data_IF_823791049526
#
_entry.id   IF_823791049526
#
_cell.length_a   1.000
_cell.length_b   1.000
_cell.length_c   1.000
_cell.angle_alpha   90.00
_cell.angle_beta   90.00
_cell.angle_gamma   90.00
#
_symmetry.space_group_name_H-M   'P 1'
#
loop_
_entity.id
_entity.type
_entity.pdbx_description
1 polymer ?
#
# COMPACT_ATOMS: atom_id res chain seq x y z
N UNK A 1 -18.10 -20.64 2.68
CA UNK A 1 -17.09 -19.82 3.60
C UNK A 1 -16.69 -18.45 2.21
N UNK A 2 -16.78 -17.81 2.64
CA UNK A 2 -16.10 -17.07 1.74
C UNK A 2 -14.20 -16.52 2.31
N UNK A 3 -13.32 -17.29 1.76
CA UNK A 3 -12.24 -16.69 2.19
C UNK A 3 -11.81 -15.11 2.01
N UNK A 4 -11.42 -14.23 3.39
CA UNK A 4 -11.46 -12.80 2.76
C UNK A 4 -9.73 -13.01 2.70
N UNK A 5 -9.04 -12.83 1.80
CA UNK A 5 -7.72 -12.27 1.79
C UNK A 5 -7.51 -11.20 1.18
N UNK A 6 -6.42 -10.57 2.46
CA UNK A 6 -6.10 -9.18 2.10
C UNK A 6 -4.35 -9.19 1.74
N UNK A 7 -3.66 -8.05 0.43
CA UNK A 7 -2.53 -7.77 0.34
C UNK A 7 -2.02 -6.75 1.15
N UNK A 8 -0.86 -6.12 1.37
CA UNK A 8 -0.25 -5.11 1.41
C UNK A 8 0.76 -5.46 1.17
N UNK A 9 1.40 -3.95 0.94
CA UNK A 9 3.03 -3.63 0.09
C UNK A 9 3.85 -2.99 0.68
N UNK A 10 5.29 -3.48 1.52
CA UNK A 10 6.06 -2.99 2.11
C UNK A 10 7.41 -3.32 1.70
N UNK A 11 7.99 -1.94 1.84
CA UNK A 11 9.26 -1.41 1.85
C UNK A 11 9.99 -1.50 3.02
N UNK A 12 11.18 -2.47 3.46
CA UNK A 12 11.54 -2.33 4.62
C UNK A 12 12.50 -4.03 4.87
N UNK A 13 12.96 -4.50 6.00
CA UNK A 13 13.72 -4.92 6.56
C UNK A 13 12.84 -6.59 7.76
N UNK A 14 13.62 -7.65 7.08
CA UNK A 14 13.01 -8.39 8.48
C UNK A 14 13.07 -8.39 9.65
N UNK A 15 12.19 -7.35 10.35
CA UNK A 15 12.11 -6.78 11.97
C UNK A 15 11.59 -5.53 12.00
N UNK A 16 11.46 -4.33 11.53
CA UNK A 16 11.13 -3.18 11.24
C UNK A 16 9.63 -3.33 11.75
N UNK A 17 9.15 -2.41 12.17
CA UNK A 17 7.77 -2.24 12.82
C UNK A 17 6.81 -1.97 11.43
N UNK A 18 5.47 -2.39 11.26
CA UNK A 18 4.92 -2.10 10.04
C UNK A 18 4.41 -0.66 10.11
N UNK A 19 4.66 0.14 10.81
CA UNK A 19 4.89 1.29 10.94
C UNK A 19 5.84 2.18 10.17
N UNK A 20 6.95 1.69 10.46
CA UNK A 20 8.62 2.03 9.48
C UNK A 20 8.54 1.47 8.12
N UNK A 21 8.00 0.53 8.30
CA UNK A 21 7.59 0.12 6.76
C UNK A 21 6.67 1.09 5.78
N UNK A 22 7.81 1.42 5.03
CA UNK A 22 7.15 2.16 4.14
C UNK A 22 6.61 1.39 3.07
N UNK A 23 5.15 2.41 2.35
CA UNK A 23 4.39 1.69 0.97
C UNK A 23 4.97 2.00 -0.17
N UNK A 24 4.86 1.30 -1.21
CA UNK A 24 5.32 1.77 -2.54
C UNK A 24 5.11 3.42 -3.17
N UNK A 25 4.28 4.04 -2.80
CA UNK A 25 3.68 4.94 -2.87
C UNK A 25 4.77 6.31 -2.39
N UNK A 26 5.14 5.80 -1.00
CA UNK A 26 6.42 6.53 -0.55
C UNK A 26 7.59 6.44 -0.96
N UNK A 27 8.28 5.46 -1.86
CA UNK A 27 9.28 4.99 -1.96
C UNK A 27 9.81 5.51 -3.22
N UNK A 28 8.24 5.75 -4.38
CA UNK A 28 8.58 6.08 -5.60
C UNK A 28 8.72 7.81 -5.34
N UNK A 29 7.89 8.32 -4.34
CA UNK A 29 8.09 9.55 -4.15
C UNK A 29 9.40 10.13 -4.10
N UNK A 30 10.20 9.36 -2.99
CA UNK A 30 11.81 9.81 -2.61
C UNK A 30 12.27 9.90 -3.89
N UNK A 31 12.23 8.80 -4.89
CA UNK A 31 12.84 8.89 -5.94
C UNK A 31 12.81 10.08 -7.09
N UNK A 32 11.31 10.37 -7.07
CA UNK A 32 10.92 11.41 -7.65
C UNK A 32 11.68 12.87 -7.08
N UNK A 33 11.49 13.10 -5.80
CA UNK A 33 11.80 14.25 -5.24
C UNK A 33 13.60 14.27 -5.40
N UNK A 34 14.16 13.03 -5.47
CA UNK A 34 15.54 12.91 -5.23
C UNK A 34 16.03 13.04 -7.50
N UNK A 35 15.12 13.30 -8.14
CA UNK A 35 15.34 13.35 -9.67
C UNK A 35 16.24 12.36 -10.30
N UNK A 36 15.64 10.78 -9.41
CA UNK A 36 16.17 9.51 -10.01
C UNK A 36 15.06 8.96 -11.04
N UNK A 37 14.29 9.30 -11.56
CA UNK A 37 12.78 8.70 -11.87
C UNK A 37 13.26 9.21 -13.66
N UNK A 38 13.13 8.85 -14.49
CA UNK A 38 13.41 9.10 -15.85
C UNK A 38 11.43 9.69 -15.90
N UNK A 39 11.74 10.51 -17.07
CA UNK A 39 10.76 11.62 -17.62
C UNK A 39 9.48 10.51 -18.10
N UNK A 40 9.55 9.16 -18.61
CA UNK A 40 8.49 8.22 -18.81
C UNK A 40 8.05 7.60 -17.53
N UNK A 41 9.40 7.14 -16.57
CA UNK A 41 8.21 6.94 -15.30
C UNK A 41 7.80 7.91 -14.12
N UNK A 42 8.40 8.88 -14.53
CA UNK A 42 7.63 10.07 -13.97
C UNK A 42 5.66 10.32 -14.38
N UNK A 43 5.48 9.80 -15.74
CA UNK A 43 4.31 9.99 -16.30
C UNK A 43 3.40 8.99 -15.80
N UNK A 44 3.96 7.82 -15.57
CA UNK A 44 2.87 6.43 -15.22
C UNK A 44 2.80 6.80 -13.94
N UNK A 45 4.26 7.07 -13.05
CA UNK A 45 3.77 7.57 -11.67
C UNK A 45 2.88 8.56 -11.22
N UNK A 46 2.12 9.93 -12.13
CA UNK A 46 1.64 10.48 -12.04
C UNK A 46 0.21 9.98 -12.49
N UNK A 47 -0.01 9.03 -13.89
CA UNK A 47 -1.14 8.34 -13.76
C UNK A 47 -2.10 7.44 -12.74
N UNK A 48 -0.47 6.83 -12.41
CA UNK A 48 -1.25 5.88 -11.34
C UNK A 48 -1.55 6.89 -9.75
N UNK A 49 -1.33 7.78 -9.32
CA UNK A 49 -1.83 9.00 -8.57
C UNK A 49 -2.48 9.58 -8.56
N UNK A 50 -2.77 10.09 -9.87
CA UNK A 50 -4.55 10.27 -9.80
C UNK A 50 -5.60 9.45 -10.26
N UNK A 51 -5.06 8.26 -10.70
CA UNK A 51 -6.14 7.10 -10.50
C UNK A 51 -6.47 6.80 -9.09
N UNK A 52 -5.17 6.90 -8.06
CA UNK A 52 -5.63 6.31 -6.82
C UNK A 52 -6.71 7.50 -6.33
N UNK A 53 -6.02 8.74 -6.41
CA UNK A 53 -6.81 9.84 -5.47
C UNK A 53 -8.43 10.00 -6.33
N UNK A 54 -8.30 10.16 -7.10
CA UNK A 54 -9.70 10.12 -8.06
C UNK A 54 -10.77 8.53 -7.54
N UNK A 55 -10.32 7.81 -7.39
CA UNK A 55 -11.06 6.07 -7.05
C UNK A 55 -10.86 6.05 -6.28
N UNK A 56 -9.98 5.37 -5.37
CA UNK A 56 -9.83 4.88 -3.85
C UNK A 56 -10.72 5.85 -2.61
N UNK A 57 -11.32 5.18 -1.98
CA UNK A 57 -11.83 6.20 -1.18
C UNK A 57 -10.34 6.22 0.19
N UNK A 58 -10.44 7.50 0.78
CA UNK A 58 -9.36 7.37 1.44
C UNK A 58 -9.98 7.40 2.78
N UNK A 59 -9.60 6.49 3.97
CA UNK A 59 -9.59 5.85 5.39
C UNK A 59 -10.04 7.52 5.92
N UNK A 60 -10.68 7.81 6.85
CA UNK A 60 -11.30 8.91 7.72
C UNK A 60 -10.04 8.53 9.03
N UNK A 61 -8.65 8.89 8.51
CA UNK A 61 -7.50 9.10 9.20
C UNK A 61 -7.74 9.74 10.79
N UNK A 62 -7.63 11.26 9.92
CA UNK A 62 -7.66 12.40 11.15
C UNK A 62 -9.08 12.56 11.66
N UNK A 63 -9.70 11.95 11.41
CA UNK A 63 -11.10 12.46 12.12
C UNK A 63 -11.03 10.98 13.26
N UNK A 64 -10.59 9.50 12.96
CA UNK A 64 -10.99 8.63 13.70
C UNK A 64 -9.82 8.41 14.91
N UNK A 65 -10.20 8.04 16.26
CA UNK A 65 -9.24 7.81 17.05
C UNK A 65 -9.01 6.40 17.29
N UNK A 66 -7.93 5.72 15.84
CA UNK A 66 -8.01 4.29 15.16
C UNK A 66 -6.27 4.46 16.38
N UNK A 67 -5.59 3.09 16.77
CA UNK A 67 -4.85 3.26 17.31
C UNK A 67 -3.47 3.52 16.51
N UNK A 68 -2.24 4.00 16.61
CA UNK A 68 -1.22 4.12 15.25
C UNK A 68 -0.84 2.62 15.43
N UNK A 69 -0.42 1.29 15.48
CA UNK A 69 -0.39 0.40 15.04
C UNK A 69 -1.49 -0.34 13.73
N UNK A 70 -2.76 0.94 13.43
CA UNK A 70 -3.76 0.16 12.79
C UNK A 70 -3.57 0.61 10.97
N UNK A 71 -3.32 -0.61 10.45
CA UNK A 71 -2.38 -0.20 8.85
C UNK A 71 -4.03 -0.83 7.60
N UNK A 72 -3.47 0.22 6.81
CA UNK A 72 -4.53 -0.39 5.45
C UNK A 72 -3.93 -1.44 4.67
N UNK A 73 -5.08 -2.46 4.41
CA UNK A 73 -4.54 -3.40 3.07
C UNK A 73 -5.58 -3.43 2.21
N UNK A 74 -4.83 -3.92 1.08
CA UNK A 74 -6.16 -3.78 0.10
C UNK A 74 -6.94 -5.42 0.31
N UNK A 75 -8.05 -5.70 -0.35
CA UNK A 75 -8.63 -6.82 -0.82
C UNK A 75 -8.23 -7.48 -1.46
N UNK A 76 -7.93 -8.83 -1.73
CA UNK A 76 -7.83 -9.28 -3.17
C UNK A 76 -8.94 -9.45 -3.91
N UNK A 77 -9.83 -8.92 -3.87
CA UNK A 77 -11.05 -8.58 -4.55
C UNK A 77 -10.67 -7.05 -5.94
N UNK A 78 -9.74 -6.02 -4.83
CA UNK A 78 -9.59 -4.80 -5.59
C UNK A 78 -8.63 -5.43 -6.38
N UNK A 79 -8.61 -5.76 -7.51
CA UNK A 79 -7.90 -6.31 -8.35
C UNK A 79 -7.04 -5.03 -9.25
N UNK A 80 -7.57 -4.39 -9.76
CA UNK A 80 -7.47 -3.00 -10.40
C UNK A 80 -6.63 -2.11 -9.42
N UNK A 81 -6.73 -1.71 -7.82
CA UNK A 81 -5.31 -0.69 -7.32
C UNK A 81 -4.78 -2.26 -7.02
N UNK A 82 -5.12 -3.49 -6.92
CA UNK A 82 -3.39 -4.22 -6.78
C UNK A 82 -2.52 -4.26 -8.14
N UNK A 83 -3.49 -4.05 -8.76
CA UNK A 83 -2.39 -4.82 -10.62
C UNK A 83 -1.25 -2.98 -10.97
N UNK A 84 -2.18 -1.93 -10.47
CA UNK A 84 -1.57 -0.83 -10.62
C UNK A 84 -0.31 -0.47 -9.31
N UNK A 85 -1.01 -1.18 -7.86
CA UNK A 85 0.24 -1.22 -7.08
C UNK A 85 1.25 -2.25 -7.86
N UNK A 86 1.09 -3.14 -7.83
CA UNK A 86 2.09 -3.89 -8.91
C UNK A 86 3.26 -3.20 -9.80
N UNK A 87 2.56 -2.10 -10.54
CA UNK A 87 3.20 -1.77 -11.79
C UNK A 87 4.40 -0.76 -10.75
N UNK A 88 4.29 0.15 -9.93
CA UNK A 88 4.93 0.61 -8.58
C UNK A 88 5.94 -0.12 -8.51
N UNK A 89 5.66 -1.45 -8.40
CA UNK A 89 7.37 -2.79 -7.58
C UNK A 89 7.42 -2.81 -8.78
N UNK A 90 7.12 -2.70 -9.87
CA UNK A 90 8.05 -3.65 -11.46
C UNK A 90 9.17 -1.89 -11.15
N UNK A 91 8.90 -0.56 -11.02
CA UNK A 91 9.45 0.41 -11.32
C UNK A 91 10.50 0.09 -9.84
N UNK A 92 10.24 0.24 -8.86
CA UNK A 92 11.18 0.22 -7.81
C UNK A 92 11.73 -0.88 -7.87
N UNK A 93 11.60 -1.66 -8.30
CA UNK A 93 12.88 -3.22 -8.85
C UNK A 93 13.84 -2.13 -9.50
N UNK A 94 13.50 -1.74 -10.50
CA UNK A 94 14.12 -1.32 -11.66
C UNK A 94 15.24 -0.62 -10.91
N UNK A 95 14.92 0.20 -9.65
CA UNK A 95 15.74 0.99 -9.10
C UNK A 95 16.77 0.13 -7.70
N UNK A 96 16.31 -1.34 -7.81
CA UNK A 96 16.89 -1.88 -7.10
C UNK A 96 16.30 -1.94 -5.57
N UNK A 97 15.04 -1.51 -5.39
CA UNK A 97 14.31 -1.09 -4.38
C UNK A 97 13.52 -1.99 -3.97
N UNK A 98 13.91 -3.60 -3.00
CA UNK A 98 12.76 -4.67 -3.29
C UNK A 98 11.37 -4.45 -1.85
N UNK A 99 10.14 -4.59 -2.84
CA UNK A 99 8.93 -4.74 -2.43
C UNK A 99 8.86 -5.60 -2.00
N UNK A 100 8.04 -6.00 -0.84
CA UNK A 100 7.34 -7.61 -0.11
C UNK A 100 5.70 -7.33 -0.31
N UNK A 101 5.52 -8.42 -0.73
CA UNK A 101 3.86 -8.49 -0.73
C UNK A 101 3.43 -9.35 0.60
N UNK A 102 2.80 -9.13 1.53
CA UNK A 102 2.42 -9.34 2.60
C UNK A 102 0.89 -9.84 2.13
N UNK A 103 0.53 -11.31 2.85
CA UNK A 103 -0.80 -11.77 2.66
C UNK A 103 -1.49 -12.53 3.59
N UNK A 104 -2.85 -12.23 4.40
CA UNK A 104 -3.28 -12.26 4.97
C UNK A 104 -5.00 -12.60 4.85
N UNK A 105 -5.45 -13.69 5.44
CA UNK A 105 -6.77 -14.30 5.50
C UNK A 105 -7.37 -14.11 6.83
N UNK A 106 -6.36 -13.28 7.65
CA UNK A 106 -7.12 -13.00 9.29
C UNK A 106 -6.65 -11.83 9.73
N UNK A 107 -7.72 -10.78 9.93
CA UNK A 107 -6.85 -9.69 10.90
C UNK A 107 -7.90 -9.75 11.97
N UNK A 108 -6.82 -8.50 13.01
CA UNK A 108 -7.44 -9.18 14.41
C UNK A 108 -8.62 -7.81 14.91
N UNK A 109 -8.45 -6.87 14.27
CA UNK A 109 -9.66 -5.71 14.43
C UNK A 109 -9.54 -4.72 13.05
N UNK A 110 -10.82 -4.66 12.86
CA UNK A 110 -11.25 -3.99 11.55
C UNK A 110 -11.60 -2.55 12.18
N UNK A 111 -11.37 -1.35 11.99
CA UNK A 111 -11.59 0.16 12.02
C UNK A 111 -12.37 0.60 11.43
N UNK A 112 -11.92 0.21 9.85
CA UNK A 112 -12.88 0.78 8.44
C UNK A 112 -12.61 -0.64 7.56
N UNK A 113 -13.50 -0.59 6.55
CA UNK A 113 -13.86 -1.49 5.35
C UNK A 113 -14.55 -0.88 4.25
N UNK A 114 -14.06 -0.45 3.14
CA UNK A 114 -14.77 0.18 1.87
C UNK A 114 -14.49 -1.25 0.67
N UNK A 115 -15.37 -0.80 -0.40
CA UNK A 115 -14.81 -2.12 -1.57
C UNK A 115 -13.53 -2.76 -1.46
N UNK A 116 -12.85 -1.68 -1.75
CA UNK A 116 -11.11 -1.94 -1.77
C UNK A 116 -10.56 -2.55 -0.91
N UNK A 117 -10.04 -1.55 0.41
CA UNK A 117 -9.24 -1.96 1.52
C UNK A 117 -9.81 -1.81 2.61
N UNK A 118 -9.79 -2.26 3.79
CA UNK A 118 -9.36 -1.90 5.39
C UNK A 118 -8.46 -2.13 5.94
N UNK A 119 -8.81 -0.82 7.13
CA UNK A 119 -8.00 -0.63 7.56
C UNK A 119 -8.16 -1.83 9.19
N UNK A 120 -7.06 -2.01 9.53
CA UNK A 120 -7.16 -3.08 10.95
C UNK A 120 -6.07 -3.04 11.68
N UNK A 121 -6.37 -3.93 12.84
CA UNK A 121 -4.79 -4.55 13.69
C UNK A 121 -4.89 -5.87 13.46
N UNK A 122 -3.25 -6.08 12.99
CA UNK A 122 -2.19 -7.42 12.81
C UNK A 122 -1.30 -7.55 13.73
N UNK A 123 -2.06 -8.58 14.32
CA UNK A 123 -1.26 -8.86 15.66
C UNK A 123 0.34 -9.77 15.23
N UNK A 124 0.37 -10.16 13.67
CA UNK A 124 1.70 -10.53 13.39
C UNK A 124 2.97 -9.66 13.98
N UNK A 125 2.32 -8.53 14.15
CA UNK A 125 3.70 -7.40 14.36
C UNK A 125 2.95 -6.53 15.68
#
# INVERSE_FOLDING_TARGET
MVFKVYIRFVVGSDGQSPREMHGPFTEVEYLREQGLLAPYEEDIVSDIFAKFNQELPCPPWSSSHWPDDAISWFKVTAQYFVSEMYNLVALLNEHGIQVRVLKCDKLFKIFYEDEFQVVALDKRF
#
